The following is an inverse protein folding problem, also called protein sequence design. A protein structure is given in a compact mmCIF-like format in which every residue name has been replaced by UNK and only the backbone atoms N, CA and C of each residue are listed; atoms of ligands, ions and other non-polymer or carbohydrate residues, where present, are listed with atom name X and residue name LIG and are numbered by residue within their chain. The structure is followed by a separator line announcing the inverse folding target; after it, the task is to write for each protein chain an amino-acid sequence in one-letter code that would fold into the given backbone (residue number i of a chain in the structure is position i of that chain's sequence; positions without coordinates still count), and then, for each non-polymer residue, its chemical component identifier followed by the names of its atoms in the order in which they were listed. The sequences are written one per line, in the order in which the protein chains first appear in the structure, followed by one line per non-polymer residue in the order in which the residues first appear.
data_IF_771853173049
#
_entry.id   IF_771853173049
#
_cell.length_a   1.000
_cell.length_b   1.000
_cell.length_c   1.000
_cell.angle_alpha   90.00
_cell.angle_beta   90.00
_cell.angle_gamma   90.00
#
_symmetry.space_group_name_H-M   'P 1'
#
loop_
_entity.id
_entity.type
_entity.pdbx_description
1 polymer ?
#
# COMPACT_ATOMS: atom_id res chain seq x y z
N UNK A 1 18.15 17.52 0.79
CA UNK A 1 17.63 16.21 -0.03
C UNK A 1 18.32 15.11 0.17
N UNK A 2 17.73 13.91 -0.27
CA UNK A 2 18.46 12.70 -0.11
C UNK A 2 17.49 11.57 0.86
N UNK A 3 18.09 10.27 0.81
CA UNK A 3 17.95 9.27 1.46
C UNK A 3 18.58 8.87 2.79
N UNK A 4 17.05 8.68 3.37
CA UNK A 4 17.75 8.11 5.01
C UNK A 4 17.03 6.49 4.56
N UNK A 5 18.31 5.78 4.86
CA UNK A 5 17.97 4.45 4.57
C UNK A 5 18.38 3.49 6.08
N UNK A 6 17.41 2.75 6.41
CA UNK A 6 17.26 2.03 7.75
C UNK A 6 18.67 0.88 7.44
N UNK A 7 19.12 0.42 8.88
CA UNK A 7 20.01 -0.86 8.58
C UNK A 7 19.55 -2.29 8.10
N UNK A 8 20.15 -2.99 7.62
CA UNK A 8 19.90 -3.79 6.60
C UNK A 8 18.99 -3.47 5.66
N UNK A 9 18.59 -2.86 4.53
CA UNK A 9 18.01 -2.33 3.65
C UNK A 9 18.81 -3.09 2.75
N UNK A 10 18.28 -3.83 1.66
CA UNK A 10 18.85 -4.08 0.71
C UNK A 10 18.22 -3.54 -0.57
N UNK A 11 19.39 -3.05 -1.74
CA UNK A 11 18.78 -2.19 -2.87
C UNK A 11 19.40 -2.91 -3.56
N UNK A 12 18.70 -3.66 -4.66
CA UNK A 12 19.08 -4.32 -6.19
C UNK A 12 19.28 -3.46 -7.16
N UNK A 13 20.28 -3.74 -8.24
CA UNK A 13 20.85 -2.50 -9.38
C UNK A 13 19.77 -2.18 -10.41
N UNK A 14 20.09 -0.99 -10.23
CA UNK A 14 18.84 -0.07 -11.12
C UNK A 14 18.15 0.46 -10.69
N UNK A 15 18.11 0.66 -9.05
CA UNK A 15 16.69 0.86 -8.11
C UNK A 15 17.31 2.19 -7.82
N UNK A 16 16.44 3.13 -7.75
CA UNK A 16 16.06 4.85 -8.31
C UNK A 16 16.02 5.48 -7.00
N UNK A 17 16.62 6.04 -6.26
CA UNK A 17 16.09 6.25 -4.83
C UNK A 17 16.04 7.90 -4.55
N UNK A 18 15.02 8.49 -4.18
CA UNK A 18 15.33 9.93 -3.84
C UNK A 18 15.24 11.03 -5.11
N UNK A 19 15.18 10.64 -6.03
CA UNK A 19 14.58 11.77 -7.48
C UNK A 19 13.58 12.61 -7.34
N UNK A 20 13.62 13.47 -7.75
CA UNK A 20 12.36 14.53 -7.61
C UNK A 20 11.00 14.35 -8.22
N UNK A 21 10.34 14.83 -7.07
CA UNK A 21 8.85 14.73 -7.47
C UNK A 21 8.56 14.56 -8.76
N UNK A 22 7.77 14.03 -9.40
CA UNK A 22 6.65 13.65 -10.83
C UNK A 22 5.93 15.10 -10.70
N UNK A 23 6.01 16.16 -10.62
CA UNK A 23 4.87 17.15 -9.74
C UNK A 23 5.54 18.51 -10.43
N UNK A 24 4.15 18.96 -11.56
CA UNK A 24 5.07 20.17 -12.21
C UNK A 24 4.89 21.09 -11.45
N UNK A 25 4.13 20.99 -9.85
CA UNK A 25 4.16 21.97 -8.73
C UNK A 25 5.61 21.84 -7.72
N UNK A 26 6.62 20.80 -7.89
CA UNK A 26 7.67 20.80 -7.35
C UNK A 26 8.76 22.00 -7.56
N UNK A 27 8.94 22.90 -6.80
CA UNK A 27 9.95 23.76 -6.84
C UNK A 27 11.21 23.84 -6.51
N UNK A 28 11.66 22.46 -6.24
CA UNK A 28 13.19 22.30 -5.72
C UNK A 28 13.07 22.35 -3.96
N UNK A 29 12.21 22.09 -3.43
CA UNK A 29 12.66 22.04 -2.28
C UNK A 29 13.33 20.85 -1.28
N UNK A 30 13.75 21.16 -0.41
CA UNK A 30 14.54 19.94 0.37
C UNK A 30 13.34 19.18 1.14
N UNK A 31 13.44 18.01 0.47
CA UNK A 31 12.51 16.75 0.49
C UNK A 31 13.24 15.53 1.08
N UNK A 32 13.27 14.32 1.46
CA UNK A 32 13.91 13.25 1.56
C UNK A 32 12.96 11.74 1.22
N UNK A 33 13.43 10.84 1.35
CA UNK A 33 12.71 9.76 1.32
C UNK A 33 13.77 8.55 2.71
N UNK A 34 12.39 8.15 3.46
CA UNK A 34 13.10 7.43 4.52
C UNK A 34 12.14 5.77 4.28
N UNK A 35 13.58 5.37 4.34
CA UNK A 35 13.07 3.51 3.83
C UNK A 35 13.76 2.61 5.31
N UNK A 36 12.52 2.06 5.86
CA UNK A 36 12.50 1.40 7.17
C UNK A 36 13.73 -0.43 7.11
N UNK A 37 14.07 -0.25 8.46
CA UNK A 37 15.04 -1.26 8.29
C UNK A 37 14.84 -2.46 7.88
N UNK A 38 15.41 -4.00 7.39
CA UNK A 38 15.36 -4.67 6.71
C UNK A 38 14.47 -4.74 5.44
N UNK A 39 14.16 -3.65 4.83
CA UNK A 39 13.35 -3.49 3.66
C UNK A 39 14.25 -3.82 2.34
N UNK A 40 13.74 -4.66 1.58
CA UNK A 40 14.03 -5.20 0.02
C UNK A 40 13.56 -4.25 -1.12
N UNK A 41 14.63 -3.85 -1.74
CA UNK A 41 14.10 -2.71 -3.05
C UNK A 41 14.90 -4.02 -4.10
N UNK A 42 13.63 -3.81 -5.15
CA UNK A 42 14.00 -4.82 -6.49
C UNK A 42 14.57 -3.40 -7.66
N UNK A 43 15.05 -4.64 -8.43
CA UNK A 43 15.73 -4.11 -10.07
C UNK A 43 14.82 -3.18 -10.34
N UNK A 44 15.19 -1.90 -10.77
CA UNK A 44 14.85 -1.11 -11.34
C UNK A 44 13.05 -0.14 -10.39
N UNK A 45 13.18 -0.42 -9.60
CA UNK A 45 12.43 0.42 -9.00
C UNK A 45 12.46 2.00 -8.53
N UNK A 46 11.73 2.64 -8.52
CA UNK A 46 12.03 3.92 -8.61
C UNK A 46 10.78 4.17 -7.25
N UNK A 47 11.89 4.88 -6.49
CA UNK A 47 10.74 6.05 -5.08
C UNK A 47 11.02 7.19 -5.17
N UNK A 48 10.30 8.58 -5.23
CA UNK A 48 10.34 9.84 -5.54
C UNK A 48 10.60 10.61 -4.09
N UNK A 49 11.43 11.17 -3.70
CA UNK A 49 11.30 11.84 -2.56
C UNK A 49 9.95 12.93 -2.55
N UNK A 50 9.94 13.04 -1.24
CA UNK A 50 8.52 14.13 -0.81
C UNK A 50 8.19 15.63 -1.60
N UNK A 51 7.22 16.17 -1.48
CA UNK A 51 6.94 17.19 -2.11
C UNK A 51 6.61 18.44 -1.31
N UNK A 52 6.33 19.66 -0.94
CA UNK A 52 6.01 20.61 -0.02
C UNK A 52 5.14 20.40 0.64
N UNK A 53 4.19 19.01 0.96
CA UNK A 53 3.57 18.59 1.47
C UNK A 53 3.42 18.25 2.72
N UNK A 54 4.32 16.68 2.79
CA UNK A 54 4.99 15.69 3.59
C UNK A 54 6.25 16.42 4.07
N UNK A 55 6.98 16.64 2.98
CA UNK A 55 8.25 16.65 2.79
C UNK A 55 9.19 16.04 2.88
N UNK A 56 8.19 14.38 2.60
CA UNK A 56 8.70 12.92 3.12
C UNK A 56 8.40 11.82 1.91
N UNK A 57 8.40 10.97 1.37
CA UNK A 57 8.30 9.59 1.01
C UNK A 57 8.99 8.58 2.19
N UNK A 58 7.74 7.68 2.59
CA UNK A 58 8.46 6.93 3.35
C UNK A 58 7.64 5.26 3.47
N UNK A 59 8.71 4.41 3.36
CA UNK A 59 8.41 3.04 3.23
C UNK A 59 8.72 2.25 4.40
N UNK A 60 7.96 1.69 5.18
CA UNK A 60 8.26 1.17 6.45
C UNK A 60 8.98 0.12 6.53
N UNK A 61 9.56 -0.82 7.75
CA UNK A 61 10.00 -2.06 7.49
C UNK A 61 9.66 -3.35 7.43
N UNK A 62 10.98 -4.04 7.08
CA UNK A 62 10.63 -5.21 6.22
C UNK A 62 9.50 -5.22 5.29
N UNK A 63 9.67 -4.40 4.53
CA UNK A 63 8.68 -4.37 3.67
C UNK A 63 9.68 -5.11 2.20
N UNK A 64 9.10 -5.59 0.67
CA UNK A 64 9.77 -6.52 0.00
C UNK A 64 8.84 -5.49 -1.33
N UNK A 65 9.18 -4.64 -1.98
CA UNK A 65 9.17 -3.77 -3.18
C UNK A 65 9.97 -4.76 -4.44
N UNK A 66 9.42 -5.19 -5.25
CA UNK A 66 9.83 -5.79 -6.21
C UNK A 66 9.64 -5.07 -7.29
N UNK A 67 10.59 -5.64 -8.00
CA UNK A 67 11.20 -4.89 -9.42
C UNK A 67 10.44 -4.22 -10.68
N UNK A 68 10.29 -2.99 -10.64
CA UNK A 68 9.94 -1.94 -11.77
C UNK A 68 8.33 -1.38 -10.77
N UNK A 69 8.63 -1.61 -9.82
CA UNK A 69 7.50 -0.99 -8.57
C UNK A 69 7.86 0.89 -8.82
N UNK A 70 6.97 1.46 -9.24
CA UNK A 70 7.42 3.09 -8.76
C UNK A 70 6.30 3.57 -7.57
N UNK A 71 7.05 3.99 -6.62
CA UNK A 71 6.33 4.43 -5.61
C UNK A 71 6.74 6.70 -5.74
N UNK A 72 5.33 6.92 -5.97
CA UNK A 72 5.41 8.41 -6.14
C UNK A 72 5.85 9.25 -4.62
N UNK A 73 5.81 10.20 -4.97
CA UNK A 73 6.53 11.46 -3.61
C UNK A 73 4.93 11.19 -3.03
N UNK A 74 5.51 11.41 -1.57
CA UNK A 74 4.27 11.94 -0.38
C UNK A 74 3.49 10.60 -0.21
N UNK A 75 3.92 9.37 -0.77
CA UNK A 75 3.52 8.21 -0.12
C UNK A 75 3.92 7.88 1.22
N UNK A 76 2.98 6.90 1.90
CA UNK A 76 3.56 6.36 2.94
C UNK A 76 2.95 4.75 2.59
N UNK A 77 4.38 3.95 2.91
CA UNK A 77 4.10 2.00 3.15
C UNK A 77 4.50 2.37 4.70
N UNK A 78 3.52 1.33 4.85
CA UNK A 78 3.52 0.58 6.38
C UNK A 78 4.68 -0.17 6.49
N UNK A 79 4.61 -1.27 7.57
CA UNK A 79 5.82 -1.71 8.10
C UNK A 79 5.32 -3.50 7.35
N UNK A 80 6.21 -4.09 6.45
CA UNK A 80 6.00 -5.50 6.32
C UNK A 80 4.64 -5.83 4.98
N UNK A 81 4.84 -4.79 4.34
CA UNK A 81 4.38 -4.27 2.61
C UNK A 81 4.89 -5.35 1.93
N UNK A 82 4.09 -6.12 1.07
CA UNK A 82 4.69 -6.58 -0.49
C UNK A 82 4.12 -5.97 -1.33
N UNK A 83 4.66 -5.05 -2.24
CA UNK A 83 4.13 -4.81 -3.52
C UNK A 83 4.82 -5.32 -4.67
N UNK A 84 4.26 -6.17 -5.39
CA UNK A 84 4.76 -6.93 -6.67
C UNK A 84 5.26 -5.94 -7.79
N UNK A 85 5.70 -6.74 -8.42
CA UNK A 85 6.33 -6.19 -9.95
C UNK A 85 5.35 -5.16 -10.80
N UNK A 86 6.11 -4.27 -11.34
CA UNK A 86 5.49 -3.04 -11.93
C UNK A 86 4.44 -2.81 -11.73
N UNK A 87 3.88 -2.56 -10.09
CA UNK A 87 2.79 -1.94 -9.71
C UNK A 87 3.41 -0.31 -9.56
N UNK A 88 2.19 0.53 -9.94
CA UNK A 88 2.49 1.82 -10.07
C UNK A 88 1.51 2.36 -9.37
N UNK A 89 2.43 3.75 -8.63
CA UNK A 89 1.13 4.28 -7.10
C UNK A 89 1.34 6.22 -7.80
N UNK A 90 0.01 6.86 -7.65
CA UNK A 90 0.34 7.90 -7.69
C UNK A 90 0.53 8.56 -6.10
N UNK A 91 0.82 10.22 -6.34
CA UNK A 91 1.46 10.80 -4.97
C UNK A 91 0.54 10.68 -3.96
N UNK A 92 0.54 10.90 -2.57
CA UNK A 92 -0.06 11.17 -1.46
C UNK A 92 -0.25 9.28 -1.15
N UNK A 93 -0.37 8.08 -1.90
CA UNK A 93 -1.04 6.96 -1.28
C UNK A 93 -0.38 6.10 -0.18
N UNK A 94 -1.49 5.96 0.54
CA UNK A 94 -1.16 5.44 1.88
C UNK A 94 -1.25 4.08 2.16
N UNK A 95 -0.53 3.12 2.14
CA UNK A 95 -0.81 1.32 2.48
C UNK A 95 -0.41 1.35 3.83
N UNK A 96 -1.35 0.75 4.63
CA UNK A 96 -0.83 0.08 5.66
C UNK A 96 -0.29 -1.11 5.94
N UNK A 97 -0.07 -1.01 7.13
CA UNK A 97 0.65 -2.90 7.83
C UNK A 97 0.21 -3.87 6.95
N UNK A 98 1.00 -4.41 6.78
CA UNK A 98 0.71 -6.30 6.25
C UNK A 98 0.04 -6.26 5.37
N UNK A 99 -0.38 -5.18 3.95
CA UNK A 99 -0.70 -5.23 2.74
C UNK A 99 -0.06 -6.10 1.97
N UNK A 100 -0.66 -6.59 0.93
CA UNK A 100 -0.01 -6.80 -0.12
C UNK A 100 -0.88 -6.85 -1.31
N UNK A 101 0.16 -5.80 -2.22
CA UNK A 101 -0.26 -5.48 -3.65
C UNK A 101 0.06 -6.33 -4.36
N UNK A 102 -0.83 -6.65 -5.75
CA UNK A 102 -0.20 -7.51 -6.95
C UNK A 102 0.27 -7.02 -7.82
N UNK A 103 0.78 -7.42 -8.62
CA UNK A 103 1.70 -7.24 -9.64
C UNK A 103 0.65 -6.10 -10.91
N UNK A 104 1.29 -5.20 -11.51
CA UNK A 104 1.06 -4.26 -12.84
C UNK A 104 -0.69 -3.78 -12.00
N UNK A 105 -0.69 -3.13 -10.59
CA UNK A 105 -1.36 -2.63 -9.82
C UNK A 105 -1.38 -1.21 -10.51
N UNK A 106 -2.42 -0.16 -10.76
CA UNK A 106 -2.52 1.10 -10.69
C UNK A 106 -2.90 1.83 -9.90
N UNK A 107 -2.39 2.67 -8.59
CA UNK A 107 -2.79 3.20 -7.15
C UNK A 107 -3.42 4.38 -8.07
N UNK A 108 -4.27 4.97 -7.60
CA UNK A 108 -4.62 6.61 -8.18
C UNK A 108 -3.95 7.07 -6.69
N UNK A 109 -3.55 8.35 -7.15
CA UNK A 109 -3.45 9.29 -6.16
C UNK A 109 -4.53 9.67 -4.46
N UNK A 110 -3.80 9.41 -3.86
CA UNK A 110 -4.69 10.08 -2.50
C UNK A 110 -5.33 8.66 -1.75
N UNK A 111 -5.33 7.88 -2.46
CA UNK A 111 -6.12 6.05 -2.11
C UNK A 111 -5.47 5.89 -1.08
N UNK A 112 -6.12 5.24 -0.38
CA UNK A 112 -5.80 4.46 1.25
C UNK A 112 -6.23 2.76 0.69
N UNK A 113 -4.83 2.26 1.67
CA UNK A 113 -4.82 0.42 1.63
C UNK A 113 -5.04 0.02 2.63
N UNK A 114 -5.96 -0.57 3.14
CA UNK A 114 -5.89 -0.88 5.00
C UNK A 114 -5.02 -1.81 5.18
N UNK A 115 -5.07 -2.15 6.30
CA UNK A 115 -3.63 -3.09 6.91
C UNK A 115 -4.58 -4.69 6.36
N UNK A 116 -3.54 -5.58 5.97
CA UNK A 116 -4.03 -6.88 5.78
C UNK A 116 -4.78 -7.37 4.85
N UNK A 117 -4.98 -5.95 3.85
CA UNK A 117 -5.77 -6.40 2.75
C UNK A 117 -4.77 -6.93 1.91
N UNK A 118 -5.23 -7.26 0.49
CA UNK A 118 -4.81 -8.05 -0.85
C UNK A 118 -5.22 -7.33 -2.16
N UNK A 119 -4.59 -6.81 -2.57
CA UNK A 119 -5.33 -6.12 -3.75
C UNK A 119 -4.77 -7.33 -4.71
N UNK A 120 -5.64 -7.29 -5.57
CA UNK A 120 -5.76 -8.46 -6.68
C UNK A 120 -4.50 -7.68 -8.55
N UNK A 121 -3.86 -8.70 -8.97
CA UNK A 121 -2.95 -8.31 -9.88
C UNK A 121 -3.74 -7.41 -10.90
N UNK A 122 -3.09 -7.22 -11.58
CA UNK A 122 -3.62 -6.04 -12.78
C UNK A 122 -4.87 -5.04 -12.70
N UNK A 123 -4.85 -5.00 -11.41
CA UNK A 123 -6.75 -3.84 -11.08
C UNK A 123 -5.72 -2.48 -11.00
N UNK A 124 -7.24 -2.15 -11.32
CA UNK A 124 -7.02 -0.25 -11.36
C UNK A 124 -7.74 0.12 -9.63
N UNK A 125 -7.07 0.69 -8.69
CA UNK A 125 -7.63 0.76 -7.58
C UNK A 125 -7.58 2.38 -7.69
N UNK A 126 -8.48 3.18 -7.53
CA UNK A 126 -9.30 4.02 -7.68
C UNK A 126 -10.21 4.88 -6.23
N UNK A 127 -10.32 3.84 -5.64
CA UNK A 127 -11.38 4.07 -3.98
C UNK A 127 -9.99 3.51 -3.01
N UNK A 128 -10.67 3.63 -2.50
CA UNK A 128 -9.47 3.19 -0.47
C UNK A 128 -9.86 1.70 -0.82
N UNK A 129 -8.76 0.82 -0.73
CA UNK A 129 -9.31 -0.35 -0.11
C UNK A 129 -9.32 -0.80 1.85
N UNK A 130 -10.38 -1.27 2.01
CA UNK A 130 -11.13 -1.11 3.63
C UNK A 130 -9.40 -2.20 3.98
N UNK A 131 -9.44 -2.64 5.08
CA UNK A 131 -8.56 -3.49 6.14
C UNK A 131 -8.75 -4.86 5.91
N UNK A 132 -8.00 -5.94 5.77
CA UNK A 132 -8.33 -7.76 5.97
C UNK A 132 -9.37 -8.03 4.55
N UNK A 133 -9.28 -7.32 3.85
CA UNK A 133 -10.36 -7.94 2.44
C UNK A 133 -9.04 -8.42 1.13
N UNK A 134 -9.59 -9.09 0.41
CA UNK A 134 -9.29 -9.20 -0.86
C UNK A 134 -10.03 -8.38 -1.67
N UNK A 135 -9.51 -7.49 -2.35
CA UNK A 135 -9.95 -6.31 -3.38
C UNK A 135 -9.36 -6.96 -5.18
N UNK A 136 -10.38 -7.02 -6.02
CA UNK A 136 -10.12 -7.60 -7.25
C UNK A 136 -11.17 -6.91 -8.29
N UNK A 137 -11.11 -7.51 -9.18
CA UNK A 137 -11.92 -7.18 -10.51
C UNK A 137 -11.74 -5.59 -11.21
N UNK A 138 -12.71 -5.84 -11.90
CA UNK A 138 -13.03 -4.54 -12.79
C UNK A 138 -14.47 -4.13 -13.12
N UNK A 139 -14.55 -3.16 -12.71
CA UNK A 139 -14.21 -2.17 -12.21
C UNK A 139 -13.52 -2.96 -10.32
N UNK A 140 -12.43 -2.08 -9.40
CA UNK A 140 -12.05 -3.14 -8.07
C UNK A 140 -13.28 -2.98 -6.99
N UNK A 141 -13.71 -4.24 -6.72
CA UNK A 141 -14.55 -4.95 -5.93
C UNK A 141 -14.26 -5.20 -4.33
N UNK A 142 -14.70 -5.41 -3.64
CA UNK A 142 -15.39 -6.57 -2.31
C UNK A 142 -14.91 -7.85 -2.67
N UNK A 143 -13.78 -8.94 -2.93
CA UNK A 143 -13.78 -10.16 -3.14
C UNK A 143 -14.33 -10.87 -1.61
N UNK A 144 -14.54 -10.71 -0.96
CA UNK A 144 -14.38 -11.21 0.78
C UNK A 144 -12.73 -10.96 1.27
N UNK A 145 -13.06 -11.60 2.30
CA UNK A 145 -11.42 -11.36 3.45
C UNK A 145 -10.71 -12.09 3.03
N UNK A 146 -9.23 -11.90 2.81
CA UNK A 146 -7.91 -12.03 2.82
C UNK A 146 -7.75 -13.15 3.66
N UNK A 147 -8.66 -14.52 3.59
CA UNK A 147 -8.46 -15.18 4.50
C UNK A 147 -6.78 -16.12 4.54
N UNK A 148 -6.39 -16.50 3.66
CA UNK A 148 -5.26 -16.86 3.16
C UNK A 148 -4.07 -16.15 3.45
N UNK A 149 -4.11 -14.74 3.57
CA UNK A 149 -3.14 -13.88 4.70
C UNK A 149 -3.27 -13.86 5.76
N UNK A 150 -4.82 -13.83 6.53
CA UNK A 150 -4.68 -13.55 7.78
C UNK A 150 -4.36 -14.70 8.80
N UNK A 151 -4.98 -16.33 8.46
CA UNK A 151 -4.29 -17.56 8.69
C UNK A 151 -2.60 -17.70 8.98
N UNK A 152 -1.90 -17.23 7.68
CA UNK A 152 -0.08 -17.28 7.25
C UNK A 152 -0.10 -16.34 8.57
N UNK A 153 -0.84 -15.11 9.35
CA UNK A 153 -0.56 -14.51 9.99
C UNK A 153 -0.97 -14.23 11.30
N UNK A 154 -1.56 -15.67 11.69
CA UNK A 154 -1.68 -16.16 12.97
C UNK A 154 -3.04 -15.79 13.13
N UNK A 155 -4.13 -15.19 12.91
CA UNK A 155 -5.13 -15.05 12.92
C UNK A 155 -6.00 -16.17 13.15
N UNK A 156 -6.68 -16.49 14.33
CA UNK A 156 -7.25 -17.70 14.79
C UNK A 156 -8.67 -17.67 13.95
N UNK A 157 -9.55 -18.47 13.65
CA UNK A 157 -10.51 -18.78 12.95
C UNK A 157 -11.64 -18.03 13.67
N UNK A 158 -11.83 -18.07 14.48
CA UNK A 158 -12.80 -17.12 15.58
C UNK A 158 -12.85 -15.76 15.15
N UNK A 159 -11.50 -15.39 15.31
CA UNK A 159 -10.91 -13.39 14.67
C UNK A 159 -11.41 -13.29 13.00
N UNK A 160 -11.25 -14.16 12.24
CA UNK A 160 -11.53 -13.91 11.26
C UNK A 160 -13.03 -14.18 10.54
N UNK A 161 -14.07 -15.31 11.44
CA UNK A 161 -15.66 -15.01 11.82
C UNK A 161 -15.95 -13.83 12.55
N UNK A 162 -15.37 -12.95 12.66
CA UNK A 162 -15.67 -11.76 13.59
C UNK A 162 -15.77 -10.47 12.81
N UNK A 163 -14.54 -11.01 11.75
CA UNK A 163 -14.42 -9.75 10.88
C UNK A 163 -15.28 -9.70 9.76
N UNK A 164 -15.33 -11.39 9.18
CA UNK A 164 -15.82 -11.37 8.61
C UNK A 164 -17.79 -11.07 8.70
N UNK A 165 -18.20 -11.34 9.97
CA UNK A 165 -19.43 -10.86 10.50
C UNK A 165 -19.42 -9.30 10.44
N UNK A 166 -18.40 -8.67 10.51
CA UNK A 166 -18.57 -7.06 10.43
C UNK A 166 -18.90 -6.63 8.78
N UNK A 167 -18.15 -7.18 7.97
CA UNK A 167 -17.70 -7.06 6.22
C UNK A 167 -19.57 -7.36 5.79
N UNK A 168 -19.70 -8.71 6.34
CA UNK A 168 -21.33 -9.26 6.15
C UNK A 168 -22.35 -8.08 6.63
N UNK A 169 -22.15 -7.36 7.43
CA UNK A 169 -23.21 -6.27 7.74
C UNK A 169 -22.98 -4.85 7.00
N UNK A 170 -21.40 -4.69 6.58
CA UNK A 170 -21.46 -3.75 5.74
C UNK A 170 -22.08 -3.83 4.47
N UNK A 171 -22.00 -4.91 3.60
CA UNK A 171 -22.15 -5.04 2.12
C UNK A 171 -23.37 -6.03 1.93
N UNK A 172 -23.54 -6.71 2.71
CA UNK A 172 -24.64 -8.31 2.48
C UNK A 172 -25.95 -7.42 3.28
N UNK A 173 -25.83 -6.74 4.43
CA UNK A 173 -27.06 -6.59 5.39
C UNK A 173 -28.53 -5.54 5.00
N UNK A 174 -28.01 -5.08 3.67
CA UNK A 174 -29.14 -3.98 2.60
C UNK A 174 -29.11 -2.69 3.81
N UNK A 175 -28.24 -2.20 4.54
CA UNK A 175 -28.23 -1.11 5.20
C UNK A 175 -27.10 -0.22 4.55
N UNK A 176 -27.60 0.90 5.11
CA UNK A 176 -26.38 1.92 3.91
C UNK A 176 -24.92 1.86 5.36
N UNK A 177 -24.41 2.40 5.08
CA UNK A 177 -22.67 2.23 5.35
C UNK A 177 -23.01 2.61 7.26
N UNK A 178 -23.50 3.67 7.03
CA UNK A 178 -23.88 4.75 8.82
C UNK A 178 -24.82 3.61 9.58
N UNK A 179 -25.60 3.25 9.24
CA UNK A 179 -26.47 2.16 9.79
C UNK A 179 -26.04 0.75 10.54
N UNK A 180 -25.12 0.28 9.51
CA UNK A 180 -24.13 -0.53 9.43
C UNK A 180 -23.50 -0.74 10.65
N UNK A 181 -22.46 0.69 10.69
CA UNK A 181 -21.28 1.34 11.39
C UNK A 181 -22.17 0.98 13.37
N UNK A 182 -23.17 1.79 13.46
CA UNK A 182 -24.47 2.09 14.44
C UNK A 182 -24.98 0.25 14.49
N UNK A 183 -24.75 -0.19 13.92
CA UNK A 183 -24.64 -1.86 14.40
C UNK A 183 -23.63 -2.94 15.25
N UNK A 184 -22.28 -2.26 15.17
CA UNK A 184 -21.49 -2.47 15.22
C UNK A 184 -21.08 -2.47 16.85
#
# INVERSE_FOLDING_TARGET
NGSRIGNGVKISHGAVISTEPQDLKFGGEITTVEIGENTTIREFATINRGTNHSKKTVVGKNCYIMSYVHIAHDCVIGDNVIIANATNMGGHVEIDNYANIGGLVAIHQFVKVGKYSFVGAGVKAVKDVPPYILAGGYPLSYEGLNKVGLKRKGFTQEQIDEIKNVYDLIYNSGLNVSQAVDEI
#
